data_IF_024461805506
#
_entry.id   IF_024461805506
#
_cell.length_a   1.000
_cell.length_b   1.000
_cell.length_c   1.000
_cell.angle_alpha   90.00
_cell.angle_beta   90.00
_cell.angle_gamma   90.00
#
_symmetry.space_group_name_H-M   'P 1'
#
loop_
_entity.id
_entity.type
_entity.pdbx_description
1 polymer ?
#
# COMPACT_ATOMS: atom_id res chain seq x y z
N UNK A 1 7.65 -5.25 -7.25
CA UNK A 1 7.13 -4.89 -5.69
C UNK A 1 6.65 -3.57 -5.63
N UNK A 2 4.90 -3.53 -5.38
CA UNK A 2 4.43 -2.28 -5.27
C UNK A 2 4.48 -1.61 -3.61
N UNK A 3 4.80 -0.74 -3.51
CA UNK A 3 4.86 0.27 -2.29
C UNK A 3 4.18 1.07 -2.38
N UNK A 4 3.93 2.01 -1.14
CA UNK A 4 3.14 3.52 -0.69
C UNK A 4 4.80 4.14 -0.33
N UNK A 5 4.91 5.00 -1.10
CA UNK A 5 5.82 5.83 -0.78
C UNK A 5 5.23 7.40 0.39
N UNK A 6 5.33 7.76 1.12
CA UNK A 6 5.21 8.87 2.22
C UNK A 6 5.69 10.21 1.83
N UNK A 7 6.43 9.93 1.19
CA UNK A 7 7.71 11.22 1.01
C UNK A 7 8.93 11.35 1.96
N UNK A 8 9.42 11.82 1.56
CA UNK A 8 9.99 12.40 0.19
C UNK A 8 10.12 11.04 -0.85
N UNK A 9 10.12 11.35 -1.90
CA UNK A 9 10.14 10.57 -3.08
C UNK A 9 11.03 9.79 -3.09
N UNK A 10 11.40 8.53 -3.58
CA UNK A 10 12.47 7.63 -3.67
C UNK A 10 13.24 7.85 -5.33
N UNK A 11 14.29 8.42 -5.21
CA UNK A 11 14.67 8.88 -6.69
C UNK A 11 14.69 7.39 -7.74
N UNK A 12 14.30 6.02 -7.25
CA UNK A 12 14.46 4.87 -7.92
C UNK A 12 12.75 4.52 -8.11
N UNK A 13 11.71 5.15 -7.69
CA UNK A 13 10.74 4.45 -7.53
C UNK A 13 10.25 5.62 -9.08
N UNK A 14 8.96 4.40 -9.91
CA UNK A 14 8.48 5.11 -10.48
C UNK A 14 6.77 5.62 -10.11
N UNK A 15 6.60 6.54 -10.21
CA UNK A 15 5.28 7.40 -10.04
C UNK A 15 4.50 6.90 -11.48
N UNK A 16 3.05 6.49 -10.64
CA UNK A 16 1.82 5.82 -11.12
C UNK A 16 1.01 6.57 -11.06
N UNK A 17 -0.32 6.71 -11.25
CA UNK A 17 -1.05 7.11 -11.16
C UNK A 17 -2.28 6.13 -10.56
N UNK A 18 -3.06 6.55 -9.68
CA UNK A 18 -3.96 5.77 -8.75
C UNK A 18 -4.84 5.06 -9.58
N UNK A 19 -4.69 5.42 -10.76
CA UNK A 19 -5.87 4.43 -11.72
C UNK A 19 -5.28 3.15 -11.83
N UNK A 20 -3.79 3.38 -12.09
CA UNK A 20 -3.05 2.20 -12.96
C UNK A 20 -2.59 1.31 -11.81
N UNK A 21 -2.34 1.98 -10.45
CA UNK A 21 -2.79 1.36 -8.99
C UNK A 21 -3.44 0.47 -8.42
N UNK A 22 -4.45 0.56 -8.71
CA UNK A 22 -5.62 -0.22 -8.55
C UNK A 22 -5.75 -1.16 -9.36
N UNK A 23 -5.82 -0.73 -10.86
CA UNK A 23 -6.34 -2.40 -11.92
C UNK A 23 -4.47 -3.10 -11.55
N UNK A 24 -3.45 -2.81 -11.41
CA UNK A 24 -2.84 -3.77 -10.72
C UNK A 24 -2.91 -4.34 -9.35
N UNK A 25 -3.42 -3.96 -8.62
CA UNK A 25 -4.20 -4.29 -7.34
C UNK A 25 -4.86 -5.56 -8.00
N UNK A 26 -6.26 -5.57 -8.86
CA UNK A 26 -7.31 -6.21 -9.01
C UNK A 26 -6.92 -7.49 -9.77
N UNK A 27 -5.83 -7.34 -11.20
CA UNK A 27 -5.13 -8.12 -11.61
C UNK A 27 -4.65 -8.71 -10.84
N UNK A 28 -3.73 -8.33 -10.02
CA UNK A 28 -2.44 -9.67 -9.23
C UNK A 28 -3.66 -10.09 -7.85
N UNK A 29 -4.89 -9.70 -7.80
CA UNK A 29 -5.83 -10.15 -6.58
C UNK A 29 -5.34 -9.79 -5.49
N UNK A 30 -4.81 -8.63 -5.32
CA UNK A 30 -4.49 -8.24 -3.94
C UNK A 30 -5.49 -7.84 -2.99
N UNK A 31 -5.44 -7.33 -1.66
CA UNK A 31 -5.87 -6.64 -0.66
C UNK A 31 -5.08 -5.91 -0.08
N UNK A 32 -5.20 -4.64 0.61
CA UNK A 32 -4.94 -4.20 1.29
C UNK A 32 -4.84 -4.06 2.79
N UNK A 33 -4.25 -5.17 3.65
CA UNK A 33 -4.32 -4.77 4.94
C UNK A 33 -3.25 -3.84 5.15
N UNK A 34 -4.90 -3.33 6.33
CA UNK A 34 -4.14 -2.14 7.29
C UNK A 34 -4.78 -2.40 8.98
N UNK A 35 -4.03 -1.57 9.70
CA UNK A 35 -3.83 -1.24 11.09
C UNK A 35 -4.32 0.19 11.10
N UNK A 36 -5.63 0.41 11.96
CA UNK A 36 -5.99 1.65 12.04
C UNK A 36 -5.43 1.95 13.87
N UNK A 37 -5.50 1.44 14.46
CA UNK A 37 -4.43 1.48 15.87
C UNK A 37 -3.65 0.64 15.95
N UNK A 38 -2.35 1.20 17.04
CA UNK A 38 -1.86 0.66 17.47
C UNK A 38 -2.13 -0.15 18.77
N UNK A 39 -2.01 -1.48 19.92
CA UNK A 39 -2.42 -2.00 21.03
C UNK A 39 -2.44 -0.67 21.95
N UNK A 40 -1.49 0.30 22.12
CA UNK A 40 -1.52 1.18 23.08
C UNK A 40 -2.73 3.02 22.44
N UNK A 41 -3.24 2.06 21.18
CA UNK A 41 -4.53 2.86 21.10
C UNK A 41 -4.00 3.74 19.87
N UNK A 42 -2.41 4.58 19.69
CA UNK A 42 -1.91 5.37 18.55
C UNK A 42 -2.13 5.10 17.35
N UNK A 43 -2.32 6.31 16.18
CA UNK A 43 -2.10 5.78 14.70
C UNK A 43 -1.14 4.70 14.43
N UNK A 44 -1.46 3.83 14.10
CA UNK A 44 -0.38 1.92 13.12
C UNK A 44 -0.04 3.04 12.17
N UNK A 45 1.12 2.67 11.61
CA UNK A 45 1.63 2.99 10.50
C UNK A 45 1.88 1.31 9.76
N UNK A 46 1.71 0.71 10.11
CA UNK A 46 1.33 -1.18 9.66
C UNK A 46 0.12 -0.94 8.52
N UNK A 47 1.02 -1.42 7.54
CA UNK A 47 0.23 -1.99 6.21
C UNK A 47 1.33 -2.97 5.48
N UNK A 48 0.04 -3.81 5.13
CA UNK A 48 1.23 -5.31 4.18
C UNK A 48 -0.04 -5.12 2.68
N UNK A 49 0.48 -5.32 1.23
CA UNK A 49 -0.07 -5.97 0.15
C UNK A 49 -0.34 -7.66 0.67
N UNK A 50 -1.81 -8.25 0.46
CA UNK A 50 -1.74 -9.47 0.82
C UNK A 50 -2.50 -10.19 -0.52
N UNK A 51 -2.37 -11.52 -0.42
CA UNK A 51 -3.57 -12.05 -1.40
C UNK A 51 -5.07 -12.44 -1.39
N UNK A 52 -5.90 -11.62 -2.08
CA UNK A 52 -7.24 -11.20 -2.24
C UNK A 52 -7.89 -12.51 -2.61
N UNK A 53 -8.80 -13.25 -1.47
CA UNK A 53 -9.12 -14.83 -1.78
C UNK A 53 -10.38 -14.21 -2.61
#
# INVERSE_FOLDING_TARGET
ILRIDFEPPEDNLQEISWREFFKIFDENKLAFLYQDKTADGETSRFCKFVERD
#
